data_IF_686905596423
#
_entry.id   IF_686905596423
#
_cell.length_a   1.000
_cell.length_b   1.000
_cell.length_c   1.000
_cell.angle_alpha   90.00
_cell.angle_beta   90.00
_cell.angle_gamma   90.00
#
_symmetry.space_group_name_H-M   'P 1'
#
loop_
_entity.id
_entity.type
_entity.pdbx_description
1 polymer ?
#
# COMPACT_ATOMS: atom_id res chain seq x y z
N UNK A 1 30.94 -47.19 -29.88
CA UNK A 1 30.01 -48.26 -29.78
C UNK A 1 28.81 -48.58 -29.20
N UNK A 2 27.68 -48.55 -30.16
CA UNK A 2 26.95 -49.65 -30.45
C UNK A 2 26.49 -50.64 -29.63
N UNK A 3 25.13 -50.59 -29.30
CA UNK A 3 23.63 -50.75 -30.41
C UNK A 3 22.64 -50.89 -29.20
N UNK A 4 21.76 -50.81 -29.82
CA UNK A 4 20.80 -50.70 -31.43
C UNK A 4 19.59 -51.71 -30.10
N UNK A 5 18.71 -51.51 -31.04
CA UNK A 5 17.34 -52.69 -31.05
C UNK A 5 16.63 -52.86 -29.95
N UNK A 6 15.17 -53.02 -29.95
CA UNK A 6 13.75 -52.80 -31.16
C UNK A 6 12.57 -53.01 -30.62
N UNK A 7 12.01 -52.27 -31.13
CA UNK A 7 10.67 -52.57 -32.02
C UNK A 7 9.93 -53.69 -31.86
N UNK A 8 8.78 -52.89 -32.00
CA UNK A 8 7.33 -53.90 -32.21
C UNK A 8 6.49 -53.09 -30.96
N UNK A 9 5.44 -51.77 -31.67
CA UNK A 9 4.39 -52.26 -32.33
C UNK A 9 3.02 -52.32 -31.29
N UNK A 10 2.07 -51.92 -31.37
CA UNK A 10 0.61 -51.96 -32.76
C UNK A 10 -0.20 -51.00 -31.87
N UNK A 11 -0.47 -50.14 -33.09
CA UNK A 11 -1.83 -49.70 -33.15
C UNK A 11 -2.80 -49.58 -31.74
N UNK A 12 -3.72 -48.50 -31.49
CA UNK A 12 -5.22 -48.49 -30.82
C UNK A 12 -5.68 -47.68 -30.40
N UNK A 13 -6.05 -46.60 -31.51
CA UNK A 13 -7.11 -46.27 -31.51
C UNK A 13 -7.66 -45.16 -30.44
N UNK A 14 -7.78 -44.11 -30.57
CA UNK A 14 -8.52 -42.74 -30.30
C UNK A 14 -9.74 -42.78 -29.11
N UNK A 15 -9.14 -41.69 -28.41
CA UNK A 15 -10.23 -40.67 -27.99
C UNK A 15 -9.53 -40.05 -27.30
N UNK A 16 -9.81 -38.72 -28.05
CA UNK A 16 -9.82 -36.99 -27.43
C UNK A 16 -10.73 -37.31 -26.69
N UNK A 17 -10.08 -36.30 -25.56
CA UNK A 17 -11.71 -35.39 -24.79
C UNK A 17 -12.20 -36.16 -23.30
N UNK A 18 -11.57 -36.37 -22.26
CA UNK A 18 -11.73 -36.10 -20.89
C UNK A 18 -10.65 -36.12 -19.99
N UNK A 19 -9.91 -35.03 -20.02
CA UNK A 19 -8.89 -34.56 -18.89
C UNK A 19 -9.61 -33.59 -18.32
N UNK A 20 -10.75 -33.13 -18.49
CA UNK A 20 -10.87 -32.46 -17.58
C UNK A 20 -12.25 -32.35 -16.37
N UNK A 21 -12.54 -33.99 -16.26
CA UNK A 21 -13.34 -34.46 -15.03
C UNK A 21 -12.26 -34.83 -13.88
N UNK A 22 -11.16 -35.57 -14.32
CA UNK A 22 -10.39 -36.04 -13.07
C UNK A 22 -10.37 -34.95 -12.05
N UNK A 23 -9.89 -33.66 -11.78
CA UNK A 23 -9.79 -32.54 -11.39
C UNK A 23 -10.95 -32.52 -10.89
N UNK A 24 -11.99 -32.31 -11.19
CA UNK A 24 -13.23 -31.69 -10.69
C UNK A 24 -13.45 -32.88 -10.31
N UNK A 25 -13.50 -34.21 -10.37
CA UNK A 25 -13.76 -35.24 -9.09
C UNK A 25 -12.83 -35.62 -7.78
N UNK A 26 -11.58 -34.85 -8.16
CA UNK A 26 -10.40 -35.10 -6.86
C UNK A 26 -11.26 -33.22 -6.30
N UNK A 27 -11.23 -32.65 -6.59
CA UNK A 27 -11.82 -31.51 -5.95
C UNK A 27 -13.12 -31.45 -5.26
N UNK A 28 -14.48 -32.15 -5.54
CA UNK A 28 -15.20 -33.14 -4.99
C UNK A 28 -15.27 -34.17 -4.13
N UNK A 29 -14.47 -35.28 -4.41
CA UNK A 29 -14.52 -36.26 -3.59
C UNK A 29 -13.17 -36.64 -2.90
N UNK A 30 -12.41 -35.97 -3.41
CA UNK A 30 -10.47 -35.92 -2.96
C UNK A 30 -10.37 -35.19 -2.09
N UNK A 31 -11.19 -33.89 -1.99
CA UNK A 31 -11.08 -32.76 -0.91
C UNK A 31 -11.40 -33.63 0.87
N UNK A 32 -10.87 -34.24 0.87
CA UNK A 32 -11.79 -34.53 2.55
C UNK A 32 -9.97 -34.86 3.08
N UNK A 33 -9.02 -34.68 2.70
CA UNK A 33 -7.76 -34.59 3.57
C UNK A 33 -7.77 -33.48 4.59
N UNK A 34 -8.57 -34.02 5.48
CA UNK A 34 -8.72 -33.31 6.70
C UNK A 34 -7.42 -32.75 6.76
N UNK A 35 -6.85 -31.40 6.44
CA UNK A 35 -5.80 -30.59 7.38
C UNK A 35 -6.29 -30.55 8.62
N UNK A 36 -5.61 -31.88 9.40
CA UNK A 36 -6.16 -32.25 10.88
C UNK A 36 -5.44 -30.54 11.34
N UNK A 37 -6.47 -29.87 11.87
CA UNK A 37 -6.69 -29.13 12.51
C UNK A 37 -5.87 -29.66 13.83
N UNK A 38 -4.54 -28.99 14.51
CA UNK A 38 -4.16 -29.54 15.78
C UNK A 38 -4.46 -29.34 16.49
N UNK A 39 -5.64 -30.25 17.33
CA UNK A 39 -7.00 -30.48 18.72
C UNK A 39 -5.36 -29.90 19.24
N UNK A 40 -5.64 -29.28 19.69
CA UNK A 40 -4.36 -28.55 21.16
C UNK A 40 -4.08 -27.33 21.40
N UNK A 41 -3.84 -26.41 20.04
CA UNK A 41 -3.51 -24.99 20.67
C UNK A 41 -4.50 -23.79 20.45
N UNK A 42 -4.11 -23.05 21.56
CA UNK A 42 -5.50 -21.79 21.36
C UNK A 42 -5.04 -21.07 20.02
N UNK A 43 -6.43 -21.04 19.62
CA UNK A 43 -6.41 -20.02 18.34
C UNK A 43 -5.29 -18.62 18.11
N UNK A 44 -4.93 -18.52 17.49
CA UNK A 44 -4.29 -16.93 17.69
C UNK A 44 -5.11 -15.78 17.58
N UNK A 45 -4.90 -14.70 17.93
CA UNK A 45 -5.57 -13.30 17.78
C UNK A 45 -5.70 -12.74 16.35
N UNK A 46 -6.25 -12.28 16.21
CA UNK A 46 -7.04 -11.41 15.32
C UNK A 46 -5.70 -10.25 14.72
N UNK A 47 -5.13 -10.36 13.63
CA UNK A 47 -4.84 -9.41 13.06
C UNK A 47 -5.55 -7.82 13.09
N UNK A 48 -4.88 -7.02 13.02
CA UNK A 48 -5.50 -5.37 12.95
C UNK A 48 -4.73 -4.45 12.04
N UNK A 49 -5.88 -3.95 11.72
CA UNK A 49 -5.20 -2.58 10.28
C UNK A 49 -4.98 -1.25 11.37
N UNK A 50 -4.21 -0.51 10.96
CA UNK A 50 -4.23 1.34 11.70
C UNK A 50 -3.91 2.04 10.76
N UNK A 51 -4.45 3.02 10.31
CA UNK A 51 -4.06 4.34 9.15
C UNK A 51 -3.52 4.98 9.32
N UNK A 52 -1.92 5.49 9.33
CA UNK A 52 -1.08 6.55 10.06
C UNK A 52 -0.90 7.81 8.32
N UNK A 53 -1.47 8.57 8.82
CA UNK A 53 -1.08 9.73 8.16
C UNK A 53 0.40 10.63 8.55
N UNK A 54 1.30 10.72 7.21
CA UNK A 54 2.35 11.43 7.49
C UNK A 54 2.93 13.05 6.40
N UNK A 55 3.49 13.46 6.46
CA UNK A 55 3.56 14.39 5.62
C UNK A 55 4.77 13.80 4.62
N UNK A 56 4.87 14.77 3.54
CA UNK A 56 6.24 14.45 2.77
C UNK A 56 6.94 14.40 2.40
N UNK A 57 7.28 15.50 4.05
CA UNK A 57 9.20 14.86 4.54
C UNK A 57 9.26 14.50 5.23
N UNK A 58 8.62 13.98 6.21
CA UNK A 58 8.38 12.54 6.96
C UNK A 58 8.27 11.27 5.89
N UNK A 59 7.80 11.26 5.23
CA UNK A 59 7.77 10.05 4.68
C UNK A 59 9.42 9.98 3.65
N UNK A 60 9.50 11.54 3.21
CA UNK A 60 11.37 10.84 2.73
C UNK A 60 12.78 10.88 3.90
N UNK A 61 12.54 11.68 5.26
CA UNK A 61 13.37 11.61 6.08
C UNK A 61 13.11 10.33 7.15
N UNK A 62 12.10 9.74 6.98
CA UNK A 62 11.73 8.85 8.23
C UNK A 62 11.16 9.49 8.99
N UNK A 63 10.63 8.76 10.04
CA UNK A 63 10.01 9.01 11.31
C UNK A 63 9.77 8.23 12.48
N UNK A 64 9.68 8.28 13.53
CA UNK A 64 9.09 7.44 14.49
C UNK A 64 7.87 8.26 15.29
N UNK A 65 7.11 7.77 14.76
CA UNK A 65 5.29 8.28 15.18
C UNK A 65 4.63 7.01 16.92
N UNK A 66 4.21 7.86 17.44
CA UNK A 66 3.71 7.21 18.40
C UNK A 66 2.62 6.73 17.93
N UNK A 67 1.16 5.92 18.47
CA UNK A 67 -0.03 5.56 17.58
C UNK A 67 -0.75 5.31 18.87
N UNK A 68 -1.67 5.62 18.99
CA UNK A 68 -2.91 4.55 19.89
C UNK A 68 -3.84 4.06 19.40
N UNK A 69 -4.18 2.94 19.56
CA UNK A 69 -5.21 1.99 19.36
C UNK A 69 -5.69 1.35 20.23
N UNK A 70 -7.15 0.99 20.37
CA UNK A 70 -7.79 0.08 20.78
C UNK A 70 -7.88 -1.54 20.48
N UNK A 71 -7.22 -1.96 21.15
CA UNK A 71 -6.72 -3.80 20.99
C UNK A 71 -7.39 -4.70 21.89
N UNK A 72 -7.81 -5.58 22.24
CA UNK A 72 -8.25 -6.78 23.21
C UNK A 72 -6.39 -7.26 22.99
N UNK A 73 -6.29 -6.90 24.39
CA UNK A 73 -5.23 -7.61 24.96
C UNK A 73 -5.69 -8.49 26.26
N UNK A 74 -4.24 -9.48 26.22
CA UNK A 74 -4.02 -10.56 27.52
C UNK A 74 -4.87 -10.49 29.17
N UNK A 75 -5.66 -10.38 29.73
CA UNK A 75 -6.14 -10.06 30.92
C UNK A 75 -4.92 -10.75 31.75
N UNK A 76 -4.73 -9.77 32.34
CA UNK A 76 -3.36 -9.65 33.70
C UNK A 76 -4.18 -10.58 34.67
N UNK A 77 -5.12 -10.34 35.18
CA UNK A 77 -5.62 -10.50 36.57
C UNK A 77 -5.52 -12.49 36.56
N UNK A 78 -6.08 -12.90 35.20
CA UNK A 78 -6.13 -14.10 35.15
C UNK A 78 -4.69 -14.95 33.56
N UNK A 79 -3.48 -13.74 33.44
CA UNK A 79 -2.89 -14.25 32.26
C UNK A 79 -3.03 -14.95 30.90
N UNK A 80 -4.32 -14.58 30.76
CA UNK A 80 -4.86 -14.88 29.35
C UNK A 80 -5.46 -16.33 29.63
N UNK A 81 -5.54 -16.95 30.94
CA UNK A 81 -6.51 -18.26 31.04
C UNK A 81 -8.13 -18.20 31.46
N UNK A 82 -8.59 -17.24 31.26
CA UNK A 82 -10.19 -17.10 31.96
C UNK A 82 -10.42 -17.34 33.11
N UNK A 83 -9.63 -18.18 33.78
CA UNK A 83 -10.26 -18.73 34.87
C UNK A 83 -9.61 -18.07 36.14
N UNK A 84 -10.84 -18.41 36.69
CA UNK A 84 -10.22 -17.16 38.27
C UNK A 84 -8.71 -17.80 38.72
N UNK A 85 -7.52 -16.74 39.40
CA UNK A 85 -6.92 -17.20 40.18
C UNK A 85 -6.84 -18.31 41.04
N UNK A 86 -5.88 -19.51 41.13
CA UNK A 86 -6.08 -20.87 41.59
C UNK A 86 -6.96 -21.33 41.15
N UNK A 87 -7.70 -21.36 39.96
CA UNK A 87 -8.38 -22.18 39.31
C UNK A 87 -7.38 -22.54 37.71
N UNK A 88 -7.88 -23.78 36.76
CA UNK A 88 -7.75 -24.09 35.46
C UNK A 88 -8.80 -24.32 34.91
N UNK A 89 -8.49 -24.22 33.86
CA UNK A 89 -9.32 -24.88 32.75
C UNK A 89 -9.18 -26.38 32.36
N UNK A 90 -10.39 -26.60 32.98
CA UNK A 90 -10.62 -28.64 32.87
C UNK A 90 -10.55 -29.14 31.72
N UNK A 91 -10.48 -30.01 31.36
CA UNK A 91 -10.89 -31.02 29.74
C UNK A 91 -11.79 -31.34 29.89
N UNK A 92 -13.19 -31.00 28.83
CA UNK A 92 -14.62 -30.82 28.88
C UNK A 92 -14.65 -32.00 29.10
N UNK A 93 -15.59 -32.23 30.06
CA UNK A 93 -16.06 -34.23 30.16
C UNK A 93 -17.31 -34.82 28.96
N UNK A 94 -17.96 -33.72 28.09
CA UNK A 94 -18.54 -34.41 27.18
C UNK A 94 -18.20 -34.64 26.27
N UNK A 95 -16.90 -33.77 25.67
CA UNK A 95 -16.03 -34.57 24.64
C UNK A 95 -14.48 -34.83 24.88
N UNK A 96 -14.49 -35.17 25.88
CA UNK A 96 -13.19 -35.63 26.27
C UNK A 96 -11.63 -35.00 25.93
N UNK A 97 -11.81 -33.89 25.46
CA UNK A 97 -10.67 -32.69 25.41
C UNK A 97 -10.78 -32.84 23.67
N UNK A 98 -11.86 -33.32 22.61
CA UNK A 98 -11.95 -33.42 21.41
C UNK A 98 -12.39 -31.98 20.83
N UNK A 99 -13.19 -31.55 21.68
CA UNK A 99 -14.04 -30.31 20.78
C UNK A 99 -15.24 -30.34 20.46
N UNK A 100 -15.28 -32.13 19.33
CA UNK A 100 -16.47 -32.26 18.56
C UNK A 100 -17.10 -33.26 18.77
N UNK A 101 -18.21 -33.71 18.80
CA UNK A 101 -19.01 -34.61 18.65
C UNK A 101 -19.25 -35.75 17.70
N UNK A 102 -18.83 -36.86 17.88
CA UNK A 102 -19.16 -37.91 16.21
C UNK A 102 -20.87 -38.30 16.48
N UNK A 103 -21.76 -38.22 15.77
CA UNK A 103 -23.05 -38.73 16.20
C UNK A 103 -23.20 -39.53 14.29
N UNK A 104 -22.57 -40.90 14.51
CA UNK A 104 -23.27 -41.83 13.40
C UNK A 104 -24.89 -42.21 13.66
N UNK A 105 -25.53 -41.96 12.30
CA UNK A 105 -27.03 -42.07 11.90
C UNK A 105 -26.95 -43.13 10.67
N UNK A 106 -27.42 -44.05 11.02
CA UNK A 106 -27.82 -45.18 10.17
C UNK A 106 -28.85 -44.80 9.09
N UNK A 107 -28.54 -44.45 7.71
CA UNK A 107 -29.76 -43.97 7.04
C UNK A 107 -29.32 -45.26 5.47
N UNK A 108 -30.34 -45.20 4.91
CA UNK A 108 -31.01 -46.48 4.12
C UNK A 108 -29.52 -46.60 2.92
N UNK A 109 -29.17 -45.92 2.97
CA UNK A 109 -27.42 -45.15 1.76
C UNK A 109 -26.54 -45.74 2.65
N UNK A 110 -26.33 -46.36 3.85
CA UNK A 110 -25.27 -47.00 4.58
C UNK A 110 -25.26 -46.05 6.26
N UNK A 111 -23.78 -46.16 6.94
CA UNK A 111 -23.51 -45.22 8.06
C UNK A 111 -23.25 -44.21 8.18
N UNK A 112 -24.24 -42.70 8.08
CA UNK A 112 -23.53 -41.36 8.13
C UNK A 112 -22.94 -40.91 9.10
N UNK A 113 -21.77 -40.60 9.67
CA UNK A 113 -21.27 -39.84 10.64
C UNK A 113 -21.02 -38.05 10.51
N UNK A 114 -22.02 -37.40 11.38
CA UNK A 114 -21.81 -36.47 11.69
C UNK A 114 -20.99 -35.96 12.64
N UNK A 115 -20.03 -35.16 12.35
CA UNK A 115 -19.27 -33.97 12.96
C UNK A 115 -19.86 -32.87 13.65
N UNK A 116 -19.93 -32.09 14.62
CA UNK A 116 -20.86 -31.14 15.24
C UNK A 116 -19.57 -31.06 16.26
N UNK A 117 -19.97 -29.16 16.65
CA UNK A 117 -18.92 -28.69 17.78
C UNK A 117 -19.80 -28.70 18.75
N UNK A 118 -18.77 -29.26 19.92
CA UNK A 118 -18.86 -29.99 21.56
C UNK A 118 -19.83 -28.79 21.97
N UNK A 119 -22.02 -28.98 22.08
CA UNK A 119 -22.10 -27.43 22.92
C UNK A 119 -21.78 -27.22 24.41
N UNK A 120 -21.22 -28.29 25.12
CA UNK A 120 -20.74 -27.58 26.30
C UNK A 120 -19.38 -26.55 26.29
N UNK A 121 -18.19 -26.85 25.38
CA UNK A 121 -17.12 -26.65 25.47
C UNK A 121 -17.41 -25.43 23.95
N UNK A 122 -18.08 -25.47 23.30
CA UNK A 122 -18.56 -25.02 22.21
C UNK A 122 -17.35 -24.87 21.27
N UNK A 123 -16.51 -26.09 20.51
CA UNK A 123 -15.31 -26.57 20.00
C UNK A 123 -13.86 -26.75 20.76
N UNK A 124 -13.95 -26.06 22.29
CA UNK A 124 -12.97 -25.74 22.41
C UNK A 124 -12.01 -27.20 23.20
N UNK A 125 -12.84 -28.43 23.65
CA UNK A 125 -12.26 -29.59 24.22
C UNK A 125 -12.00 -29.54 25.91
N UNK A 126 -12.36 -27.62 26.09
CA UNK A 126 -12.00 -27.14 27.47
C UNK A 126 -12.80 -26.68 28.12
N UNK A 127 -13.14 -26.25 29.07
CA UNK A 127 -14.28 -25.68 30.17
C UNK A 127 -13.37 -25.24 31.36
N UNK A 128 -13.73 -23.24 31.27
CA UNK A 128 -13.51 -22.82 32.99
C UNK A 128 -14.77 -22.82 34.02
N UNK A 129 -14.35 -23.43 34.68
CA UNK A 129 -15.65 -23.74 35.69
C UNK A 129 -15.86 -22.70 36.64
N UNK A 130 -14.93 -21.84 36.76
CA UNK A 130 -14.80 -20.42 37.39
C UNK A 130 -14.12 -19.37 36.81
N UNK A 131 -14.80 -18.63 36.04
CA UNK A 131 -14.32 -17.78 35.06
C UNK A 131 -13.91 -16.53 36.06
N UNK A 132 -12.53 -15.82 35.29
CA UNK A 132 -11.97 -14.55 36.08
C UNK A 132 -12.93 -13.46 36.26
N UNK A 133 -13.01 -13.10 37.13
CA UNK A 133 -14.01 -11.87 37.10
C UNK A 133 -13.64 -10.34 36.87
N UNK A 134 -12.11 -10.24 36.02
CA UNK A 134 -11.85 -9.01 35.29
C UNK A 134 -12.22 -9.27 33.72
N UNK A 135 -12.02 -10.88 33.10
CA UNK A 135 -12.64 -10.84 31.77
C UNK A 135 -13.66 -11.55 31.37
N UNK A 136 -14.47 -12.04 32.63
CA UNK A 136 -15.42 -13.24 32.57
C UNK A 136 -15.21 -14.38 32.20
N UNK A 137 -14.38 -14.97 31.42
CA UNK A 137 -13.89 -15.94 31.58
C UNK A 137 -13.34 -15.85 29.83
N UNK A 138 -13.18 -15.06 29.62
CA UNK A 138 -12.39 -14.62 27.61
C UNK A 138 -11.28 -14.60 27.60
N UNK A 139 -10.61 -14.14 28.75
CA UNK A 139 -9.15 -14.27 28.93
C UNK A 139 -8.18 -13.07 28.06
N UNK A 140 -9.14 -12.37 27.82
CA UNK A 140 -9.01 -10.84 26.94
C UNK A 140 -9.72 -9.76 27.49
N UNK A 141 -9.66 -8.55 27.51
CA UNK A 141 -10.02 -7.52 27.89
C UNK A 141 -9.49 -6.20 26.84
N UNK A 142 -10.23 -5.04 26.72
CA UNK A 142 -9.97 -4.34 26.14
C UNK A 142 -9.28 -3.06 26.34
N UNK A 143 -8.46 -2.60 26.03
CA UNK A 143 -7.35 -1.43 26.58
C UNK A 143 -7.06 -0.81 25.01
N UNK A 144 -6.46 0.08 25.65
CA UNK A 144 -5.57 1.33 24.65
C UNK A 144 -4.50 1.28 25.33
N UNK A 145 -3.66 0.63 23.95
CA UNK A 145 -2.09 0.45 23.85
C UNK A 145 -1.55 1.73 22.92
N UNK A 146 -0.53 1.72 23.65
CA UNK A 146 0.18 3.17 22.90
C UNK A 146 1.85 2.22 21.92
N UNK A 147 2.47 2.44 21.19
CA UNK A 147 3.62 2.27 20.53
C UNK A 147 4.32 2.69 19.85
N UNK A 148 5.37 2.77 19.57
CA UNK A 148 6.09 3.84 18.85
C UNK A 148 6.24 2.63 17.31
N UNK A 149 6.02 3.47 16.17
CA UNK A 149 5.93 3.06 14.92
C UNK A 149 6.97 3.68 14.30
N UNK A 150 8.70 2.95 14.09
CA UNK A 150 9.57 3.43 13.06
C UNK A 150 8.96 3.34 11.41
N UNK A 151 8.98 4.46 10.69
CA UNK A 151 8.65 4.32 9.44
C UNK A 151 9.67 5.02 8.69
N UNK A 152 10.07 3.79 7.99
CA UNK A 152 11.91 4.27 7.02
C UNK A 152 11.51 5.22 6.09
N UNK A 153 12.71 5.94 5.86
CA UNK A 153 13.09 6.81 5.02
C UNK A 153 12.74 6.39 3.66
N UNK A 154 11.97 7.03 2.64
CA UNK A 154 11.54 6.64 1.66
C UNK A 154 10.65 5.64 1.10
N UNK A 155 9.73 5.73 2.06
CA UNK A 155 8.41 5.36 2.43
C UNK A 155 7.41 5.80 1.38
N UNK A 156 6.72 5.01 0.89
CA UNK A 156 5.74 5.44 -0.68
C UNK A 156 4.44 5.34 -0.07
N UNK A 157 3.23 6.09 -0.31
CA UNK A 157 2.09 5.81 -0.27
C UNK A 157 1.31 4.22 -0.54
N UNK A 158 0.50 3.76 0.10
CA UNK A 158 -0.35 2.90 0.37
C UNK A 158 0.77 1.61 0.84
N UNK A 159 2.13 1.96 1.16
CA UNK A 159 2.51 0.74 2.07
C UNK A 159 2.23 0.48 3.39
N UNK A 160 3.26 -0.73 3.63
CA UNK A 160 2.34 -1.05 5.12
C UNK A 160 3.40 -1.74 6.04
N UNK A 161 3.46 -1.38 7.04
CA UNK A 161 4.64 -1.57 7.83
C UNK A 161 3.64 -2.90 9.01
N UNK A 162 4.67 -3.60 9.36
CA UNK A 162 4.00 -5.54 9.57
C UNK A 162 4.85 -5.15 11.41
N UNK A 163 3.89 -4.81 12.22
CA UNK A 163 4.35 -5.48 13.70
C UNK A 163 4.07 -6.79 13.89
N UNK A 164 4.75 -7.85 14.24
CA UNK A 164 4.00 -8.71 14.81
C UNK A 164 4.38 -8.89 16.23
N UNK A 165 3.05 -9.56 16.87
CA UNK A 165 2.44 -9.62 18.43
C UNK A 165 1.93 -8.41 18.65
N UNK A 166 1.65 -7.25 17.90
CA UNK A 166 1.05 -5.99 17.88
C UNK A 166 -0.80 -5.80 18.14
N UNK A 167 -1.15 -6.93 17.30
CA UNK A 167 -2.51 -7.09 16.99
C UNK A 167 -3.04 -7.84 18.36
N UNK A 168 -4.49 -8.37 18.26
CA UNK A 168 -5.14 -8.85 19.51
C UNK A 168 -4.62 -9.81 20.13
N UNK A 169 -4.71 -10.18 21.19
CA UNK A 169 -4.33 -11.46 21.76
C UNK A 169 -5.10 -12.05 21.32
N UNK A 170 -4.41 -13.93 21.46
CA UNK A 170 -5.39 -14.83 21.20
C UNK A 170 -6.09 -15.46 22.45
N UNK A 171 -7.13 -16.14 21.79
CA UNK A 171 -8.02 -16.12 23.18
C UNK A 171 -7.64 -17.57 24.04
N UNK A 172 -7.78 -17.27 25.46
CA UNK A 172 -7.23 -18.45 26.14
C UNK A 172 -5.43 -18.76 25.92
N UNK A 173 -4.98 -17.55 25.84
CA UNK A 173 -3.55 -17.42 26.06
C UNK A 173 -2.92 -17.89 24.52
N UNK A 174 -3.54 -17.82 23.71
CA UNK A 174 -3.39 -18.25 22.13
C UNK A 174 -2.20 -17.48 21.75
N UNK A 175 -1.29 -17.17 20.51
CA UNK A 175 -0.12 -16.05 20.31
C UNK A 175 -1.20 -14.98 20.23
N UNK A 176 -0.83 -13.80 19.82
CA UNK A 176 -1.08 -12.23 19.78
C UNK A 176 -1.12 -12.30 17.71
N UNK A 177 -2.12 -11.96 17.60
CA UNK A 177 -1.84 -11.27 15.52
C UNK A 177 -0.96 -10.18 15.60
N UNK A 178 -1.14 -9.52 14.59
CA UNK A 178 0.50 -8.29 14.04
C UNK A 178 -1.09 -7.47 13.83
N UNK A 179 0.05 -6.25 13.98
CA UNK A 179 -0.51 -4.50 14.11
C UNK A 179 -0.01 -4.50 11.84
N UNK A 180 -1.13 -4.28 11.15
CA UNK A 180 -0.34 -3.69 10.37
C UNK A 180 -0.51 -2.08 9.56
N UNK A 181 0.37 -1.30 9.86
CA UNK A 181 -0.03 0.38 9.55
C UNK A 181 0.46 0.51 8.15
N UNK A 182 -0.97 0.94 7.63
CA UNK A 182 -0.92 1.46 6.78
C UNK A 182 -0.33 2.88 6.67
N UNK A 183 0.24 3.36 5.80
CA UNK A 183 0.91 3.92 5.47
C UNK A 183 0.10 5.19 4.44
N UNK A 184 -0.23 6.70 4.76
CA UNK A 184 -0.72 7.28 3.88
C UNK A 184 0.41 8.31 3.53
N UNK A 185 0.47 9.06 2.79
CA UNK A 185 1.30 10.49 2.58
C UNK A 185 0.50 11.10 2.22
N UNK A 186 0.61 12.78 2.89
CA UNK A 186 -0.13 14.03 2.23
C UNK A 186 1.01 14.44 0.98
N UNK A 187 -0.01 14.77 0.04
CA UNK A 187 0.88 15.03 -1.03
C UNK A 187 1.42 16.74 -0.47
N UNK A 188 2.50 16.90 -1.43
CA UNK A 188 3.13 17.81 -1.58
C UNK A 188 3.03 19.39 -2.08
N UNK A 189 2.51 20.36 -1.66
CA UNK A 189 1.87 21.02 -3.19
C UNK A 189 2.60 21.69 -4.64
N UNK A 190 3.67 21.13 -4.24
CA UNK A 190 4.73 21.77 -5.41
C UNK A 190 5.58 20.11 -6.26
N UNK A 191 5.64 19.78 -5.28
CA UNK A 191 6.85 18.39 -5.75
C UNK A 191 5.82 17.41 -5.87
N UNK A 192 5.89 16.82 -7.01
CA UNK A 192 5.28 15.28 -7.69
C UNK A 192 6.38 14.49 -7.13
N UNK A 193 6.08 13.10 -6.76
CA UNK A 193 6.78 12.22 -6.40
C UNK A 193 6.44 10.65 -7.64
N UNK A 194 7.30 9.94 -8.61
CA UNK A 194 7.24 8.91 -9.41
C UNK A 194 8.69 7.83 -8.56
N UNK A 195 8.13 6.90 -7.44
CA UNK A 195 9.00 6.14 -7.38
C UNK A 195 10.06 7.05 -6.01
N UNK A 196 11.41 6.84 -7.02
CA UNK A 196 12.55 7.37 -6.11
C UNK A 196 12.55 9.28 -6.61
N UNK A 197 11.83 9.21 -8.01
CA UNK A 197 12.23 10.58 -8.61
C UNK A 197 10.87 11.40 -8.10
N UNK A 198 11.40 13.17 -7.75
CA UNK A 198 11.01 14.24 -7.63
C UNK A 198 10.82 15.02 -8.83
N UNK A 199 9.51 15.54 -9.38
CA UNK A 199 9.47 16.62 -10.20
C UNK A 199 8.99 17.89 -9.60
N UNK A 200 9.40 18.42 -10.56
CA UNK A 200 9.45 20.26 -9.66
C UNK A 200 9.15 21.11 -11.23
N UNK A 201 7.89 21.62 -11.02
CA UNK A 201 7.25 22.79 -12.44
C UNK A 201 8.19 24.15 -11.86
N UNK A 202 9.06 24.47 -12.98
CA UNK A 202 9.67 26.08 -12.61
C UNK A 202 9.53 27.02 -13.68
N UNK A 203 8.49 28.16 -13.38
CA UNK A 203 8.03 28.72 -13.94
C UNK A 203 8.75 29.97 -14.20
N UNK A 204 9.37 30.24 -14.62
CA UNK A 204 10.34 31.03 -15.35
C UNK A 204 9.60 32.39 -16.21
N UNK A 205 9.92 33.54 -16.16
CA UNK A 205 9.44 34.78 -17.18
C UNK A 205 10.19 35.00 -18.81
N UNK A 206 9.44 35.10 -19.80
CA UNK A 206 10.33 34.87 -21.05
C UNK A 206 11.83 35.84 -21.10
N UNK A 207 11.39 36.85 -20.06
CA UNK A 207 12.99 37.58 -20.30
C UNK A 207 13.72 36.62 -19.36
N UNK A 208 13.16 36.41 -18.28
CA UNK A 208 14.19 35.21 -17.56
C UNK A 208 15.03 34.05 -18.59
N UNK A 209 13.87 33.48 -19.19
CA UNK A 209 14.74 32.02 -20.14
C UNK A 209 15.34 32.92 -21.40
N UNK A 210 15.08 33.89 -21.50
CA UNK A 210 15.73 34.71 -22.72
C UNK A 210 17.84 34.85 -22.16
N UNK A 211 17.03 35.74 -20.83
CA UNK A 211 18.87 36.42 -20.69
C UNK A 211 19.58 35.54 -19.90
N UNK A 212 18.57 34.30 -19.09
CA UNK A 212 19.31 33.65 -17.53
C UNK A 212 18.91 34.24 -16.61
N UNK A 213 18.58 33.41 -15.88
CA UNK A 213 18.94 33.65 -14.03
C UNK A 213 19.36 32.60 -12.90
N UNK A 214 19.41 33.36 -12.01
CA UNK A 214 19.41 32.06 -10.90
C UNK A 214 17.97 31.83 -10.25
N UNK A 215 17.14 31.32 -9.71
CA UNK A 215 16.44 30.62 -9.12
C UNK A 215 16.56 29.91 -7.92
N UNK A 216 15.33 29.90 -6.94
CA UNK A 216 15.84 28.66 -5.77
C UNK A 216 14.08 27.99 -5.97
N UNK A 217 14.39 26.63 -6.04
CA UNK A 217 13.63 25.46 -6.32
C UNK A 217 13.34 24.75 -4.83
N UNK A 218 12.38 24.47 -4.33
CA UNK A 218 12.01 23.61 -2.92
C UNK A 218 12.66 22.28 -3.27
N UNK A 219 13.53 21.60 -2.24
CA UNK A 219 14.16 20.36 -2.18
C UNK A 219 13.54 19.68 -0.85
N UNK A 220 13.45 18.45 -0.94
CA UNK A 220 13.55 17.82 0.29
C UNK A 220 14.06 18.41 2.17
N UNK A 221 15.09 18.92 1.47
CA UNK A 221 16.39 19.15 2.15
C UNK A 221 16.15 20.74 2.85
N UNK A 222 15.49 21.44 1.92
CA UNK A 222 15.38 23.16 1.79
C UNK A 222 15.48 23.87 0.53
N UNK A 223 15.13 24.95 0.07
CA UNK A 223 15.72 25.67 -0.92
C UNK A 223 16.94 25.40 -1.69
N UNK A 224 17.04 25.04 -2.97
CA UNK A 224 18.46 24.68 -3.71
C UNK A 224 18.68 26.47 -4.51
N UNK A 225 19.10 26.87 -4.85
CA UNK A 225 19.73 27.72 -6.04
C UNK A 225 20.14 26.64 -7.13
N UNK A 226 19.61 27.43 -8.52
CA UNK A 226 19.69 26.97 -9.94
C UNK A 226 19.92 27.89 -10.46
N UNK A 227 20.48 27.61 -11.44
CA UNK A 227 21.21 28.56 -12.95
C UNK A 227 20.13 28.12 -14.26
N UNK A 228 19.49 28.79 -14.62
CA UNK A 228 18.35 29.25 -15.69
C UNK A 228 19.46 30.10 -16.75
N UNK A 229 19.89 29.05 -17.91
CA UNK A 229 21.02 29.42 -18.89
C UNK A 229 20.22 30.29 -19.80
N UNK A 230 21.18 31.60 -20.24
CA UNK A 230 20.36 32.10 -21.67
C UNK A 230 19.58 30.87 -22.65
N UNK A 231 18.25 31.53 -22.90
CA UNK A 231 18.22 30.66 -24.19
C UNK A 231 17.37 29.52 -23.59
N UNK A 232 16.96 29.37 -22.08
CA UNK A 232 16.16 27.53 -22.50
C UNK A 232 15.24 28.32 -22.70
N UNK A 233 14.57 27.01 -23.20
CA UNK A 233 13.65 26.71 -23.74
C UNK A 233 12.55 26.05 -22.99
N UNK A 234 11.04 26.04 -23.05
CA UNK A 234 10.27 25.74 -22.35
C UNK A 234 10.11 23.98 -22.91
N UNK A 235 9.86 23.03 -21.52
CA UNK A 235 10.50 22.00 -21.44
C UNK A 235 11.78 21.61 -21.18
N UNK A 236 12.73 22.62 -20.94
CA UNK A 236 13.39 21.97 -20.93
C UNK A 236 14.07 21.20 -19.50
N UNK A 237 14.58 20.13 -19.22
CA UNK A 237 14.73 19.52 -18.21
C UNK A 237 15.86 20.30 -17.40
N UNK A 238 15.98 20.15 -15.83
CA UNK A 238 17.29 20.27 -14.64
C UNK A 238 17.47 19.70 -13.97
N UNK A 239 18.07 18.37 -13.89
CA UNK A 239 18.01 17.74 -13.42
C UNK A 239 19.29 18.00 -11.85
N UNK A 240 18.58 17.73 -10.79
CA UNK A 240 19.35 17.87 -9.47
C UNK A 240 19.84 16.66 -9.15
N UNK A 241 20.97 15.86 -9.23
CA UNK A 241 21.46 14.48 -8.34
C UNK A 241 21.39 14.37 -7.58
N UNK A 242 20.64 13.59 -6.60
CA UNK A 242 20.71 13.01 -5.34
C UNK A 242 19.95 13.71 -4.57
N UNK A 243 19.02 14.58 -5.31
CA UNK A 243 17.82 15.69 -4.54
C UNK A 243 16.23 14.48 -4.31
N UNK A 244 16.71 13.49 -4.97
CA UNK A 244 14.90 12.85 -5.00
C UNK A 244 14.98 12.07 -3.48
N UNK A 245 13.84 10.69 -3.72
CA UNK A 245 13.71 10.07 -2.41
C UNK A 245 14.43 9.13 -2.01
N UNK A 246 15.41 9.02 -0.71
CA UNK A 246 15.91 7.30 -0.73
C UNK A 246 15.24 6.26 -1.49
N UNK A 247 16.39 5.01 -1.63
CA UNK A 247 15.62 3.68 -1.80
C UNK A 247 15.84 3.22 -0.32
N UNK A 248 14.27 2.81 -0.04
CA UNK A 248 13.82 1.60 1.42
C UNK A 248 14.62 0.55 1.32
N UNK A 249 15.29 -0.13 0.25
CA UNK A 249 16.28 -1.27 0.29
C UNK A 249 17.43 -0.92 0.08
N UNK A 250 18.06 0.12 -0.09
CA UNK A 250 19.30 0.68 -0.99
C UNK A 250 19.64 1.56 0.05
N UNK A 251 20.51 1.47 1.28
CA UNK A 251 21.12 2.41 2.34
C UNK A 251 21.99 3.48 1.35
N UNK A 252 22.25 4.82 1.34
CA UNK A 252 22.88 5.74 0.40
C UNK A 252 22.48 6.04 -0.63
N UNK A 253 21.64 5.42 -1.37
CA UNK A 253 20.77 5.48 -2.88
C UNK A 253 19.99 6.50 -2.83
N UNK A 254 20.09 7.61 -3.55
CA UNK A 254 18.61 8.71 -3.66
C UNK A 254 18.46 8.47 -5.12
N UNK A 255 17.32 8.49 -5.30
CA UNK A 255 16.95 9.50 -7.01
C UNK A 255 17.15 10.52 -7.04
N UNK A 256 16.91 11.45 -8.12
CA UNK A 256 17.10 12.86 -8.49
C UNK A 256 15.66 13.83 -8.20
N UNK A 257 16.01 15.07 -8.53
CA UNK A 257 15.13 16.15 -8.54
C UNK A 257 14.99 16.48 -10.48
N UNK A 258 13.90 16.53 -10.78
CA UNK A 258 13.68 16.72 -11.88
C UNK A 258 12.68 18.26 -12.20
N UNK A 259 13.81 19.33 -12.17
CA UNK A 259 13.20 20.67 -12.67
C UNK A 259 12.79 20.71 -14.31
N UNK A 260 11.65 20.77 -14.61
CA UNK A 260 10.90 21.01 -15.72
C UNK A 260 10.44 22.71 -16.31
N UNK A 261 11.29 23.71 -17.09
CA UNK A 261 11.18 24.85 -17.18
C UNK A 261 9.92 25.08 -18.04
N UNK A 262 9.03 26.01 -17.36
CA UNK A 262 7.80 26.64 -17.82
C UNK A 262 7.87 27.72 -18.26
N UNK A 263 8.04 28.73 -19.58
CA UNK A 263 8.07 29.55 -19.67
C UNK A 263 6.85 30.66 -19.91
N UNK A 264 6.31 31.61 -18.75
CA UNK A 264 5.43 31.74 -18.59
C UNK A 264 5.27 33.05 -19.41
N UNK A 265 4.34 33.55 -20.46
CA UNK A 265 4.17 34.32 -21.23
C UNK A 265 3.06 35.23 -20.35
N UNK A 266 3.19 36.41 -19.95
CA UNK A 266 2.46 37.44 -19.24
C UNK A 266 0.97 37.70 -20.41
N UNK A 267 -0.26 37.60 -19.57
CA UNK A 267 -1.58 37.95 -20.05
C UNK A 267 -1.88 39.73 -20.21
N UNK A 268 -1.23 40.18 -18.95
CA UNK A 268 -1.56 41.30 -19.02
C UNK A 268 0.11 42.04 -18.40
N UNK A 269 0.20 43.24 -19.43
CA UNK A 269 1.24 43.99 -19.19
C UNK A 269 0.99 45.30 -19.14
N UNK A 270 1.97 45.80 -18.48
CA UNK A 270 1.82 47.36 -18.31
C UNK A 270 2.09 48.48 -19.44
N UNK A 271 1.71 49.44 -19.66
CA UNK A 271 2.43 50.20 -20.87
C UNK A 271 3.87 50.37 -20.84
N UNK A 272 4.59 50.18 -19.78
CA UNK A 272 6.24 50.36 -20.11
C UNK A 272 6.35 48.30 -20.89
N UNK A 273 5.97 47.65 -20.04
CA UNK A 273 6.56 46.33 -20.73
C UNK A 273 6.32 46.20 -22.06
N UNK A 274 4.59 46.73 -22.38
CA UNK A 274 4.33 46.75 -23.74
C UNK A 274 5.56 47.18 -24.99
N UNK A 275 5.31 48.47 -24.26
CA UNK A 275 7.11 49.10 -25.02
C UNK A 275 8.27 48.38 -24.99
N UNK A 276 8.84 48.07 -23.82
CA UNK A 276 9.58 47.09 -24.29
C UNK A 276 9.58 45.59 -25.43
N UNK A 277 8.63 45.11 -25.11
CA UNK A 277 8.50 43.93 -26.32
C UNK A 277 8.48 44.28 -27.77
N UNK A 278 7.70 45.93 -27.74
CA UNK A 278 7.36 46.07 -29.09
C UNK A 278 8.95 46.17 -29.49
N UNK A 279 9.53 47.32 -28.76
CA UNK A 279 10.86 47.40 -29.15
C UNK A 279 12.03 46.19 -29.66
N UNK A 280 11.99 45.11 -28.71
CA UNK A 280 12.74 44.12 -28.57
C UNK A 280 12.02 43.35 -30.27
N UNK A 281 10.65 43.21 -30.27
CA UNK A 281 9.94 42.92 -31.56
C UNK A 281 10.38 43.48 -32.91
N UNK A 282 10.64 44.72 -33.15
CA UNK A 282 11.18 45.87 -34.17
C UNK A 282 13.13 45.40 -33.75
N UNK A 283 13.28 45.45 -32.65
CA UNK A 283 14.71 44.84 -33.11
C UNK A 283 15.35 43.56 -34.04
N UNK A 284 14.45 42.20 -33.41
CA UNK A 284 14.41 41.23 -33.87
C UNK A 284 13.99 41.22 -35.65
N UNK A 285 13.08 42.23 -36.15
CA UNK A 285 12.25 42.03 -37.11
C UNK A 285 11.34 41.61 -37.61
N UNK A 286 10.15 40.91 -36.53
CA UNK A 286 9.24 40.76 -36.00
C UNK A 286 8.01 41.36 -36.03
N UNK A 287 7.19 41.38 -37.01
CA UNK A 287 6.00 41.64 -36.26
C UNK A 287 4.77 41.13 -35.60
N UNK A 288 4.66 42.10 -34.95
CA UNK A 288 3.77 42.44 -33.72
C UNK A 288 2.49 43.29 -33.79
N UNK A 289 1.35 42.81 -33.47
CA UNK A 289 0.31 43.53 -33.15
C UNK A 289 -1.21 42.99 -33.62
N UNK A 290 -1.98 43.75 -33.13
CA UNK A 290 -3.53 43.03 -33.56
C UNK A 290 -3.56 42.65 -35.36
N UNK A 291 -3.87 41.61 -35.79
CA UNK A 291 -3.96 42.04 -36.82
C UNK A 291 -5.46 42.36 -36.44
N UNK A 292 -5.60 43.78 -36.89
CA UNK A 292 -7.23 43.99 -36.92
C UNK A 292 -7.92 43.34 -37.99
N UNK A 293 -9.24 42.52 -37.41
CA UNK A 293 -9.50 42.22 -38.76
C UNK A 293 -10.45 43.14 -39.36
N UNK A 294 -9.53 43.44 -40.96
CA UNK A 294 -9.58 44.36 -41.66
C UNK A 294 -11.37 44.27 -41.92
N UNK A 295 -12.30 45.42 -41.01
CA UNK A 295 -13.22 45.35 -41.28
C UNK A 295 -13.79 45.17 -42.43
N UNK A 296 -14.68 44.78 -42.84
CA UNK A 296 -15.43 44.30 -44.21
C UNK A 296 -15.21 45.90 -45.24
N UNK A 297 -15.54 47.19 -44.58
CA UNK A 297 -14.91 47.97 -45.22
C UNK A 297 -13.26 47.75 -46.21
N UNK A 298 -12.00 47.82 -45.33
CA UNK A 298 -11.09 47.50 -46.12
C UNK A 298 -11.50 46.54 -47.52
N UNK A 299 -11.86 45.55 -46.73
CA UNK A 299 -11.60 44.32 -48.09
C UNK A 299 -12.22 44.83 -49.54
N UNK A 300 -13.82 45.46 -48.95
CA UNK A 300 -14.54 46.61 -50.18
C UNK A 300 -13.81 47.22 -50.79
N UNK A 301 -12.92 48.10 -50.36
CA UNK A 301 -12.15 48.96 -50.71
C UNK A 301 -11.05 48.26 -51.55
N UNK A 302 -10.73 47.67 -51.22
CA UNK A 302 -9.59 46.77 -51.78
C UNK A 302 -9.83 45.60 -52.85
N UNK A 303 -11.33 45.41 -53.58
CA UNK A 303 -12.04 44.94 -54.54
C UNK A 303 -12.78 45.79 -55.48
N UNK A 304 -12.75 46.72 -55.20
CA UNK A 304 -13.54 48.03 -56.00
C UNK A 304 -12.74 49.23 -56.73
N UNK A 305 -10.87 49.11 -56.50
CA UNK A 305 -10.28 49.61 -56.88
C UNK A 305 -9.55 49.73 -58.14
#
# INVERSE_FOLDING_TARGET
RAGVNGAGGDAGFGAAGFGGFSDIFDAFFGGATATGQRHGRPPAGSDLRYDLRITFAEAIAGVEKEIEFSVLDRCETCNGTGAKEGSSAITCPRCEGRGEIRTTRQTMLGQMVNVSACPRCHGEGRIVETPCETCHGDGRIQRKKKIRVAIPAGIDEGHQVRLSGEGEAGPRGGPPGSLYVAVHVAPHPELKREGTELYYELEVSIAQAALGTHLRVPTVEGDEEIEVKPGTQPGAELRLRGRGVPHLRRTGSRGDLHVFVRVAVPTKLSKEEKAALEAYAAAAGEQVGTHGHGGLKDRLRDALG
#
